data_IF_810729627177
#
_entry.id   IF_810729627177
#
_cell.length_a   1.000
_cell.length_b   1.000
_cell.length_c   1.000
_cell.angle_alpha   90.00
_cell.angle_beta   90.00
_cell.angle_gamma   90.00
#
_symmetry.space_group_name_H-M   'P 1'
#
loop_
_entity.id
_entity.type
_entity.pdbx_description
1 polymer ?
#
# COMPACT_ATOMS: atom_id res chain seq x y z
N UNK A 1 65.72 3.56 -27.44
CA UNK A 1 65.09 4.35 -26.35
C UNK A 1 63.47 4.78 -26.58
N UNK A 2 62.50 3.93 -27.04
CA UNK A 2 60.71 4.20 -26.94
C UNK A 2 59.91 3.47 -26.63
N UNK A 3 60.29 2.56 -26.32
CA UNK A 3 59.47 1.64 -25.50
C UNK A 3 58.51 1.60 -24.37
N UNK A 4 59.55 1.81 -23.29
CA UNK A 4 59.22 2.32 -21.59
C UNK A 4 58.16 3.06 -21.45
N UNK A 5 58.04 4.67 -22.50
CA UNK A 5 57.01 5.89 -22.29
C UNK A 5 55.75 5.27 -22.61
N UNK A 6 55.53 4.13 -23.14
CA UNK A 6 54.05 4.08 -23.72
C UNK A 6 53.46 3.15 -22.65
N UNK A 7 54.25 2.00 -21.99
CA UNK A 7 53.52 1.46 -20.90
C UNK A 7 53.46 1.99 -19.57
N UNK A 8 54.50 2.91 -19.52
CA UNK A 8 53.85 3.96 -18.36
C UNK A 8 52.28 4.57 -18.41
N UNK A 9 52.30 5.21 -19.72
CA UNK A 9 51.09 5.40 -19.60
C UNK A 9 50.06 4.94 -20.07
N UNK A 10 49.95 3.81 -20.90
CA UNK A 10 49.07 2.57 -20.24
C UNK A 10 48.63 2.23 -18.94
N UNK A 11 49.45 2.14 -18.25
CA UNK A 11 49.54 2.18 -16.76
C UNK A 11 48.79 2.66 -15.87
N UNK A 12 48.86 4.18 -16.28
CA UNK A 12 48.53 5.60 -15.94
C UNK A 12 46.78 5.87 -16.15
N UNK A 13 46.78 5.33 -17.31
CA UNK A 13 45.03 5.26 -17.98
C UNK A 13 44.32 3.97 -17.47
N UNK A 14 44.66 2.93 -16.95
CA UNK A 14 44.56 1.45 -16.54
C UNK A 14 43.92 1.78 -14.87
N UNK A 15 45.05 2.27 -14.24
CA UNK A 15 44.87 3.08 -13.21
C UNK A 15 43.64 4.34 -13.09
N UNK A 16 43.70 4.93 -13.83
CA UNK A 16 42.30 6.22 -13.47
C UNK A 16 41.17 5.31 -13.71
N UNK A 17 41.19 4.50 -14.84
CA UNK A 17 39.61 3.88 -15.03
C UNK A 17 39.13 2.99 -13.87
N UNK A 18 40.41 2.24 -13.23
CA UNK A 18 39.94 1.32 -12.24
C UNK A 18 39.52 2.51 -10.45
N UNK A 19 40.07 3.86 -10.95
CA UNK A 19 39.56 4.60 -10.07
C UNK A 19 38.12 5.36 -10.38
N UNK A 20 37.71 5.50 -11.50
CA UNK A 20 36.12 5.60 -11.65
C UNK A 20 35.30 5.11 -11.19
N UNK A 21 35.80 3.51 -11.58
CA UNK A 21 34.42 2.09 -10.76
C UNK A 21 34.33 2.81 -9.47
N UNK A 22 34.81 3.26 -8.46
CA UNK A 22 34.74 2.69 -7.18
C UNK A 22 33.62 3.95 -6.40
N UNK A 23 33.20 5.08 -7.72
CA UNK A 23 32.14 6.07 -6.97
C UNK A 23 30.50 5.97 -7.60
N UNK A 24 30.31 4.66 -8.41
CA UNK A 24 28.95 4.28 -8.12
C UNK A 24 28.01 3.51 -7.47
N UNK A 25 28.13 2.93 -6.12
CA UNK A 25 27.76 2.66 -5.14
C UNK A 25 26.85 3.35 -4.77
N UNK A 26 25.92 4.03 -5.79
CA UNK A 26 24.58 4.68 -5.40
C UNK A 26 24.15 4.07 -4.16
N UNK A 27 23.60 4.20 -2.46
CA UNK A 27 23.00 3.77 -2.11
C UNK A 27 21.58 3.72 -3.09
N UNK A 28 21.30 2.22 -3.28
CA UNK A 28 20.16 1.72 -3.74
C UNK A 28 19.29 1.98 -2.32
N UNK A 29 18.75 2.76 -2.18
CA UNK A 29 17.90 2.78 -1.49
C UNK A 29 16.43 1.49 -1.71
N UNK A 30 16.80 0.23 -0.92
CA UNK A 30 15.72 -0.68 -0.94
C UNK A 30 14.53 0.09 -0.43
N UNK A 31 13.74 0.10 -1.77
CA UNK A 31 12.24 0.88 -1.94
C UNK A 31 11.94 -0.55 -1.42
N UNK A 32 11.07 -0.09 0.14
CA UNK A 32 10.39 -1.45 0.73
C UNK A 32 9.38 -1.23 0.63
N UNK A 33 8.65 -2.17 -0.21
CA UNK A 33 7.50 -2.85 -0.96
C UNK A 33 6.35 -2.79 0.07
N UNK A 34 5.19 -1.72 0.01
CA UNK A 34 3.82 -1.40 0.86
C UNK A 34 3.40 -2.76 1.24
N UNK A 35 3.36 -3.25 2.66
CA UNK A 35 2.71 -4.84 2.92
C UNK A 35 1.97 -4.16 4.25
N UNK A 36 1.07 -5.25 4.66
CA UNK A 36 0.83 -5.34 6.26
C UNK A 36 1.07 -5.91 7.16
N UNK A 37 0.96 -5.41 8.49
CA UNK A 37 1.39 -6.56 9.62
C UNK A 37 0.34 -6.21 10.45
N UNK A 38 0.55 -6.70 11.77
CA UNK A 38 -0.77 -6.53 12.83
C UNK A 38 -1.88 -7.09 12.50
N UNK A 39 -1.99 -8.12 11.41
CA UNK A 39 -3.46 -8.68 10.81
C UNK A 39 -4.06 -9.65 11.99
N UNK A 40 -5.29 -8.59 12.36
CA UNK A 40 -6.02 -9.78 13.38
C UNK A 40 -7.38 -9.40 12.84
N UNK A 41 -7.95 -10.52 12.83
CA UNK A 41 -9.46 -11.24 12.68
C UNK A 41 -10.03 -11.13 14.06
N UNK A 42 -11.02 -10.70 14.57
CA UNK A 42 -11.81 -11.34 15.83
C UNK A 42 -13.14 -10.99 15.94
N UNK A 43 -13.83 -11.22 16.75
CA UNK A 43 -15.31 -11.00 16.54
C UNK A 43 -15.90 -9.51 17.18
N UNK A 44 -16.71 -8.86 16.53
CA UNK A 44 -17.04 -7.94 17.16
C UNK A 44 -18.68 -7.69 17.43
N UNK A 45 -19.32 -6.91 17.34
CA UNK A 45 -20.50 -7.14 17.54
C UNK A 45 -21.80 -7.29 16.57
N UNK A 46 -21.96 -8.54 16.40
CA UNK A 46 -22.34 -8.67 14.86
C UNK A 46 -21.91 -9.51 13.68
N UNK A 47 -20.64 -9.14 13.75
CA UNK A 47 -19.64 -9.21 12.76
C UNK A 47 -18.06 -10.06 13.11
N UNK A 48 -17.61 -10.20 12.45
CA UNK A 48 -16.55 -10.23 12.02
C UNK A 48 -15.50 -9.11 11.98
N UNK A 49 -14.30 -8.53 12.57
CA UNK A 49 -13.52 -7.22 12.37
C UNK A 49 -11.85 -7.47 11.92
N UNK A 50 -11.58 -6.74 11.06
CA UNK A 50 -10.04 -6.77 10.56
C UNK A 50 -9.69 -5.80 11.20
N UNK A 51 -8.31 -5.92 12.32
CA UNK A 51 -7.24 -5.06 11.91
C UNK A 51 -6.39 -5.17 11.60
N UNK A 52 -5.71 -4.27 11.09
CA UNK A 52 -4.09 -4.06 10.23
C UNK A 52 -3.18 -2.65 10.06
N UNK A 53 -2.15 -2.94 9.96
CA UNK A 53 -1.10 -1.67 9.53
C UNK A 53 -0.63 -1.51 8.25
N UNK A 54 -0.83 -0.93 7.53
CA UNK A 54 -0.24 -0.65 5.82
C UNK A 54 0.76 -0.21 6.44
N UNK A 55 2.22 -0.84 6.16
CA UNK A 55 3.42 -0.17 6.14
C UNK A 55 4.27 0.10 4.76
N UNK A 56 4.98 1.13 4.64
CA UNK A 56 5.71 1.52 3.06
C UNK A 56 4.34 1.96 2.23
N UNK A 57 3.42 2.01 2.41
CA UNK A 57 2.57 2.46 1.57
C UNK A 57 2.51 3.97 0.99
N UNK A 58 2.70 4.42 1.76
CA UNK A 58 3.50 6.11 1.11
C UNK A 58 4.27 6.26 0.08
N UNK A 59 4.96 6.66 -0.32
CA UNK A 59 6.25 7.10 -0.78
C UNK A 59 5.79 8.68 -1.02
N UNK A 60 7.00 9.17 -1.68
CA UNK A 60 7.06 10.73 -1.22
C UNK A 60 6.49 11.50 -2.22
N UNK A 61 6.75 11.02 -3.70
CA UNK A 61 5.95 11.68 -4.89
C UNK A 61 4.32 11.28 -4.23
N UNK A 62 3.80 10.24 -3.82
CA UNK A 62 2.27 10.15 -3.34
C UNK A 62 2.01 11.48 -2.73
N UNK A 63 2.92 11.83 -1.26
CA UNK A 63 2.89 13.09 -0.55
C UNK A 63 2.77 14.30 -1.23
N UNK A 64 3.60 14.46 -2.55
CA UNK A 64 3.92 15.01 -3.09
C UNK A 64 2.47 15.84 -3.75
N UNK A 65 2.07 14.82 -4.69
CA UNK A 65 0.58 15.19 -5.18
C UNK A 65 -0.80 15.15 -4.23
N UNK A 66 -0.76 14.47 -3.03
CA UNK A 66 -1.78 14.53 -2.34
C UNK A 66 -1.80 16.27 -1.42
N UNK A 67 -0.22 16.72 -1.48
CA UNK A 67 -0.31 17.90 -0.94
C UNK A 67 -0.76 19.20 -2.34
N UNK A 68 -0.48 18.87 -3.49
CA UNK A 68 -1.13 19.59 -4.37
C UNK A 68 -2.28 19.80 -4.72
N UNK A 69 -3.14 18.43 -3.65
CA UNK A 69 -4.84 18.52 -4.06
C UNK A 69 -5.00 17.39 -4.63
N UNK A 70 -4.21 16.24 -4.84
CA UNK A 70 -4.37 15.22 -6.09
C UNK A 70 -5.07 14.04 -5.01
N UNK A 71 -6.08 13.46 -4.98
CA UNK A 71 -6.94 12.65 -4.09
C UNK A 71 -6.21 11.32 -4.11
N UNK A 72 -6.05 10.47 -3.39
CA UNK A 72 -5.30 9.18 -3.39
C UNK A 72 -6.20 8.15 -2.80
N UNK A 73 -6.78 6.94 -3.05
CA UNK A 73 -7.64 6.12 -2.67
C UNK A 73 -6.74 4.59 -2.94
N UNK A 74 -7.44 4.42 -1.50
CA UNK A 74 -6.29 2.76 -1.34
C UNK A 74 -8.05 1.87 -1.24
N UNK A 75 -8.10 0.83 -1.80
CA UNK A 75 -9.15 0.27 -1.92
C UNK A 75 -8.19 -1.29 -1.33
N UNK A 76 -8.80 -1.52 -0.21
CA UNK A 76 -8.85 -2.81 0.81
C UNK A 76 -10.22 -3.58 0.20
N UNK A 77 -9.24 -4.84 -0.50
CA UNK A 77 -9.82 -6.29 -0.82
C UNK A 77 -10.21 -7.12 0.27
N UNK A 78 -11.49 -7.81 0.08
CA UNK A 78 -11.83 -9.07 1.20
C UNK A 78 -12.40 -9.91 0.39
N UNK A 79 -12.08 -11.15 0.47
CA UNK A 79 -12.55 -12.24 0.13
C UNK A 79 -12.62 -13.39 1.45
N UNK A 80 -13.83 -13.61 1.61
CA UNK A 80 -14.31 -14.72 2.73
C UNK A 80 -14.66 -15.97 2.19
N UNK A 81 -13.91 -17.04 2.72
CA UNK A 81 -14.09 -18.76 2.54
C UNK A 81 -14.00 -19.60 3.82
N UNK A 82 -14.84 -20.36 3.45
CA UNK A 82 -15.08 -21.70 4.65
C UNK A 82 -14.42 -22.85 3.99
N UNK A 83 -13.71 -23.28 4.47
CA UNK A 83 -12.46 -24.03 4.58
C UNK A 83 -13.69 -25.38 4.48
N UNK A 84 -13.23 -26.62 3.71
CA UNK A 84 -14.28 -27.49 3.08
C UNK A 84 -12.78 -28.53 2.88
N UNK A 85 -12.54 -29.95 4.05
CA UNK A 85 -11.83 -30.74 4.36
C UNK A 85 -11.67 -31.70 2.54
N UNK A 86 -12.74 -32.08 1.93
CA UNK A 86 -12.68 -32.93 0.99
C UNK A 86 -13.28 -32.15 -0.59
N UNK A 87 -13.45 -30.81 -0.20
CA UNK A 87 -14.36 -30.33 -1.68
C UNK A 87 -12.87 -28.65 -1.65
N UNK A 88 -13.87 -28.08 -2.67
CA UNK A 88 -12.87 -26.89 -2.86
C UNK A 88 -13.70 -25.79 -1.21
N UNK A 89 -12.83 -25.24 -1.25
CA UNK A 89 -13.21 -23.76 -0.09
C UNK A 89 -14.57 -23.09 -1.09
N UNK A 90 -15.53 -22.95 0.03
CA UNK A 90 -16.93 -22.25 -0.29
C UNK A 90 -16.77 -20.80 -0.31
N UNK A 91 -16.38 -19.84 -1.46
CA UNK A 91 -16.68 -18.63 -1.23
C UNK A 91 -17.86 -18.01 -0.68
N UNK A 92 -17.73 -17.03 0.30
CA UNK A 92 -18.37 -16.26 1.17
C UNK A 92 -18.87 -15.33 0.60
N UNK A 93 -18.35 -14.07 0.23
CA UNK A 93 -18.87 -13.09 0.34
C UNK A 93 -17.03 -12.43 -0.27
N UNK A 94 -17.39 -11.38 -1.20
CA UNK A 94 -16.04 -10.41 -1.80
C UNK A 94 -16.75 -8.67 -1.61
N UNK A 95 -16.25 -8.25 -0.40
CA UNK A 95 -16.06 -6.99 -0.08
C UNK A 95 -15.22 -5.72 -0.48
N UNK A 96 -15.05 -4.81 -0.90
CA UNK A 96 -13.95 -3.73 -1.90
C UNK A 96 -14.84 -2.34 -0.22
N UNK A 97 -13.88 -1.90 0.08
CA UNK A 97 -13.92 -0.94 1.10
C UNK A 97 -12.82 0.09 0.66
N UNK A 98 -13.35 1.50 -0.17
CA UNK A 98 -12.08 2.38 -0.81
C UNK A 98 -12.00 3.71 0.56
N UNK A 99 -10.47 3.73 0.94
CA UNK A 99 -10.30 4.57 1.41
C UNK A 99 -9.96 6.53 0.87
N UNK A 100 -10.42 7.37 1.28
CA UNK A 100 -10.08 8.32 0.34
C UNK A 100 -9.05 9.27 1.26
N UNK A 101 -8.21 9.70 0.75
CA UNK A 101 -7.29 10.72 1.52
C UNK A 101 -7.30 12.01 0.44
N UNK A 102 -7.66 13.41 0.63
CA UNK A 102 -7.49 14.62 0.09
C UNK A 102 -7.11 15.74 0.57
N UNK A 103 -6.43 16.53 0.02
CA UNK A 103 -5.78 17.74 1.19
C UNK A 103 -6.81 18.98 0.09
N UNK A 104 -7.39 19.70 1.26
CA UNK A 104 -7.98 20.99 0.89
C UNK A 104 -6.80 22.14 0.90
N UNK A 105 -6.45 22.92 0.03
CA UNK A 105 -5.55 24.14 -0.01
C UNK A 105 -6.07 25.07 0.60
N UNK A 106 -7.41 24.97 0.16
CA UNK A 106 -8.34 26.57 1.24
C UNK A 106 -8.34 26.40 2.90
N UNK A 107 -8.62 25.12 3.71
CA UNK A 107 -8.69 25.07 4.87
C UNK A 107 -7.29 24.68 4.82
N UNK A 108 -6.83 24.57 4.99
CA UNK A 108 -5.15 23.48 4.98
C UNK A 108 -5.44 22.35 5.95
N UNK A 109 -6.35 21.40 5.36
CA UNK A 109 -6.61 20.28 6.43
C UNK A 109 -6.71 19.26 5.50
N UNK A 110 -6.79 17.88 5.52
CA UNK A 110 -6.63 16.57 5.05
C UNK A 110 -8.11 15.81 5.70
N UNK A 111 -8.87 16.00 4.48
CA UNK A 111 -9.91 15.01 4.45
C UNK A 111 -9.88 13.73 3.87
N UNK A 112 -10.32 12.62 5.47
CA UNK A 112 -10.46 11.09 4.93
C UNK A 112 -11.61 10.65 4.97
N UNK A 113 -12.02 9.97 4.22
CA UNK A 113 -13.20 9.35 4.11
C UNK A 113 -12.98 7.78 3.41
N UNK A 114 -14.04 7.13 4.59
CA UNK A 114 -13.71 6.02 3.88
C UNK A 114 -15.29 5.84 3.80
N UNK A 115 -15.34 4.61 2.43
CA UNK A 115 -17.02 4.65 1.54
C UNK A 115 -17.88 3.20 2.68
N UNK A 116 -19.18 3.93 3.44
CA UNK A 116 -19.70 2.83 4.12
C UNK A 116 -19.20 2.90 5.48
N UNK A 117 -18.29 3.70 5.79
CA UNK A 117 -18.08 3.42 7.34
C UNK A 117 -17.71 4.97 7.74
N UNK A 118 -18.65 4.79 8.96
CA UNK A 118 -17.99 6.49 9.84
C UNK A 118 -18.72 7.67 8.86
N UNK A 119 -18.01 8.66 9.70
CA UNK A 119 -18.50 9.81 9.61
C UNK A 119 -16.47 10.34 8.65
N UNK A 120 -16.48 11.03 7.90
CA UNK A 120 -15.09 11.90 7.33
C UNK A 120 -14.41 12.30 8.84
N UNK A 121 -12.90 11.94 8.53
CA UNK A 121 -11.99 12.61 9.14
C UNK A 121 -11.44 13.95 8.88
N UNK A 122 -10.79 14.96 9.69
CA UNK A 122 -10.59 16.40 9.03
C UNK A 122 -8.86 16.90 9.94
N UNK A 123 -8.00 16.21 9.13
CA UNK A 123 -6.73 16.31 10.16
C UNK A 123 -5.92 17.52 9.95
N UNK A 124 -5.01 18.14 10.12
CA UNK A 124 -4.38 19.05 9.81
C UNK A 124 -3.15 19.03 9.57
N UNK A 125 -2.22 18.09 10.04
CA UNK A 125 -0.83 17.60 9.28
C UNK A 125 -0.80 16.36 8.64
N UNK A 126 -0.25 16.44 7.83
CA UNK A 126 0.11 15.08 7.08
C UNK A 126 0.53 13.60 7.24
N UNK A 127 1.15 13.72 8.51
CA UNK A 127 1.68 12.80 9.56
C UNK A 127 0.39 12.14 10.05
N UNK A 128 -0.27 12.54 10.79
CA UNK A 128 -2.06 12.02 11.44
C UNK A 128 -2.91 11.49 10.54
N UNK A 129 -2.80 12.67 9.18
CA UNK A 129 -3.36 11.96 8.03
C UNK A 129 -2.96 10.44 7.37
N UNK A 130 -1.55 10.22 7.30
CA UNK A 130 -0.72 9.41 6.62
C UNK A 130 -1.41 8.06 8.21
N UNK A 131 -1.22 8.26 9.08
CA UNK A 131 -1.10 7.20 10.27
C UNK A 131 -2.63 6.84 10.18
N UNK A 132 -3.74 7.71 10.23
CA UNK A 132 -5.39 7.39 9.70
C UNK A 132 -5.40 6.98 8.98
N UNK A 133 -5.05 6.87 7.32
CA UNK A 133 -4.85 6.17 6.34
C UNK A 133 -4.10 4.68 6.45
N UNK A 134 -3.16 4.57 6.84
CA UNK A 134 -2.84 3.26 6.91
C UNK A 134 -2.92 2.61 7.91
N UNK A 135 -4.17 2.86 9.25
CA UNK A 135 -4.55 2.05 10.16
C UNK A 135 -5.89 1.21 9.40
N UNK A 136 -5.84 0.26 9.52
CA UNK A 136 -7.31 -0.56 9.31
C UNK A 136 -7.31 -0.94 10.94
N UNK A 137 -8.68 -0.05 11.18
CA UNK A 137 -9.59 -0.44 12.43
C UNK A 137 -10.66 -0.98 12.57
N UNK A 138 -11.53 -1.98 13.07
CA UNK A 138 -12.36 -2.73 12.82
C UNK A 138 -13.29 -2.54 11.55
N UNK A 139 -12.31 -2.43 10.59
CA UNK A 139 -12.76 -3.03 9.39
C UNK A 139 -14.05 -3.88 8.93
N UNK A 140 -15.30 -3.75 9.04
CA UNK A 140 -16.19 -5.34 8.77
C UNK A 140 -15.73 -6.22 7.53
N UNK A 141 -15.64 -7.65 8.21
CA UNK A 141 -15.31 -8.45 7.30
C UNK A 141 -16.42 -9.41 6.96
N UNK A 142 -17.41 -10.10 7.76
CA UNK A 142 -18.47 -10.75 7.37
C UNK A 142 -19.59 -10.77 8.40
N UNK A 143 -20.48 -10.71 8.47
CA UNK A 143 -21.73 -10.84 9.75
C UNK A 143 -21.52 -12.68 9.87
N UNK A 144 -21.68 -12.42 11.41
CA UNK A 144 -22.04 -13.41 12.12
C UNK A 144 -23.15 -14.30 11.39
N UNK A 145 -24.43 -13.41 10.57
CA UNK A 145 -25.88 -14.38 10.15
C UNK A 145 -24.80 -15.05 8.54
N UNK A 146 -24.02 -14.96 8.45
CA UNK A 146 -23.08 -15.62 7.04
C UNK A 146 -22.36 -17.01 7.31
N UNK A 147 -21.97 -17.18 8.91
CA UNK A 147 -21.09 -17.92 9.37
C UNK A 147 -21.78 -18.75 10.07
N UNK A 148 -21.35 -20.46 9.71
CA UNK A 148 -22.24 -21.56 10.32
C UNK A 148 -21.51 -22.14 11.68
N UNK A 149 -21.70 -22.17 13.28
CA UNK A 149 -20.98 -22.75 14.05
C UNK A 149 -20.04 -23.82 14.01
N UNK A 150 -19.16 -23.93 14.50
CA UNK A 150 -17.90 -24.81 14.49
C UNK A 150 -17.23 -25.15 13.21
N UNK A 151 -17.38 -24.32 11.82
CA UNK A 151 -16.75 -24.09 10.37
C UNK A 151 -15.90 -23.47 10.93
N UNK A 152 -14.64 -23.53 10.18
CA UNK A 152 -13.79 -22.65 9.78
C UNK A 152 -13.73 -22.12 8.53
N UNK A 153 -12.88 -20.98 8.68
CA UNK A 153 -13.24 -20.38 7.69
C UNK A 153 -12.01 -19.33 7.64
N UNK A 154 -11.36 -18.78 6.43
CA UNK A 154 -10.86 -17.45 6.12
C UNK A 154 -10.91 -16.50 5.37
N UNK A 155 -9.97 -15.41 5.81
CA UNK A 155 -10.36 -14.70 4.72
C UNK A 155 -8.92 -13.93 4.11
N UNK A 156 -9.09 -13.95 2.84
CA UNK A 156 -7.47 -13.11 2.03
C UNK A 156 -8.35 -11.50 2.28
N UNK A 157 -7.23 -10.61 2.14
CA UNK A 157 -7.27 -9.33 2.28
C UNK A 157 -5.94 -9.07 1.29
N UNK A 158 -6.01 -8.11 0.63
CA UNK A 158 -5.19 -7.15 0.03
C UNK A 158 -5.43 -6.11 0.34
N UNK A 159 -4.46 -4.82 0.10
CA UNK A 159 -4.62 -3.25 -0.62
C UNK A 159 -4.02 -3.09 -1.55
N UNK A 160 -4.86 -2.43 -2.36
CA UNK A 160 -4.50 -1.69 -3.72
C UNK A 160 -4.58 -0.26 -3.64
N UNK A 161 -3.72 0.43 -4.25
CA UNK A 161 -3.75 2.31 -4.52
C UNK A 161 -4.61 2.16 -6.14
N UNK A 162 -5.91 2.86 -6.16
CA UNK A 162 -6.11 3.09 -7.50
C UNK A 162 -5.33 3.80 -8.26
N UNK A 163 -5.39 3.96 -9.65
CA UNK A 163 -5.01 4.71 -10.60
C UNK A 163 -6.00 6.19 -10.36
N UNK A 164 -5.15 7.47 -10.35
CA UNK A 164 -6.38 8.66 -9.85
C UNK A 164 -6.04 9.02 -11.66
N UNK A 165 -7.67 8.74 -11.98
CA UNK A 165 -7.79 9.24 -13.36
C UNK A 165 -7.84 11.11 -12.94
N UNK A 166 -6.78 11.48 -13.72
CA UNK A 166 -7.19 12.98 -13.62
C UNK A 166 -7.64 13.46 -14.82
N UNK A 167 -8.75 14.56 -14.31
CA UNK A 167 -9.51 15.06 -15.62
C UNK A 167 -8.71 16.20 -16.19
N UNK A 168 -9.23 16.32 -17.70
CA UNK A 168 -8.20 17.15 -18.39
C UNK A 168 -6.83 17.03 -19.08
N UNK A 169 -6.50 15.55 -19.26
CA UNK A 169 -5.23 15.72 -19.62
C UNK A 169 -4.25 15.88 -18.88
N UNK A 170 -4.39 16.56 -18.15
CA UNK A 170 -3.29 16.44 -16.64
C UNK A 170 -2.03 15.15 -16.47
N UNK A 171 -2.25 14.11 -16.82
CA UNK A 171 -1.69 13.18 -17.19
C UNK A 171 -0.16 13.33 -18.03
N UNK A 172 0.08 14.26 -18.76
CA UNK A 172 1.00 14.66 -19.36
C UNK A 172 1.90 15.65 -18.55
N UNK A 173 1.39 16.06 -17.57
CA UNK A 173 2.00 17.05 -16.39
C UNK A 173 2.03 16.38 -15.26
N UNK A 174 1.50 15.08 -14.94
CA UNK A 174 1.87 14.88 -13.68
C UNK A 174 1.77 13.33 -13.86
N UNK A 175 2.46 12.76 -15.04
CA UNK A 175 3.44 11.71 -14.95
C UNK A 175 3.53 10.86 -13.83
N UNK A 176 4.16 11.26 -13.14
CA UNK A 176 4.44 10.33 -11.92
C UNK A 176 3.27 9.57 -11.20
N UNK A 177 1.94 10.86 -11.28
CA UNK A 177 0.68 10.18 -10.40
C UNK A 177 0.53 8.55 -11.26
N UNK A 178 1.08 7.98 -12.30
CA UNK A 178 0.87 6.91 -13.13
C UNK A 178 1.61 5.54 -11.75
N UNK A 179 3.02 6.11 -11.45
CA UNK A 179 3.77 5.31 -10.99
C UNK A 179 3.36 4.98 -9.42
N UNK A 180 2.06 5.16 -9.07
CA UNK A 180 1.42 4.90 -7.88
C UNK A 180 0.81 3.50 -7.40
N UNK A 181 0.72 2.91 -9.13
CA UNK A 181 0.15 1.29 -8.77
C UNK A 181 1.06 0.81 -8.65
N UNK A 182 0.27 0.11 -6.83
CA UNK A 182 1.13 -0.58 -6.18
C UNK A 182 -0.10 -1.86 -5.56
N UNK A 183 -0.06 -2.97 -5.26
CA UNK A 183 -1.30 -4.00 -4.36
C UNK A 183 0.47 -4.70 -3.31
N UNK A 184 -0.57 -4.64 -1.83
CA UNK A 184 0.03 -5.80 -0.97
C UNK A 184 0.12 -6.88 -1.31
N UNK A 185 0.66 -8.03 -0.83
CA UNK A 185 1.26 -9.36 -1.01
C UNK A 185 -0.22 -9.62 -0.47
N UNK A 186 -1.03 -11.00 -0.94
CA UNK A 186 -2.59 -11.28 -0.25
C UNK A 186 -2.06 -11.89 0.53
N UNK A 187 -2.72 -11.82 1.52
CA UNK A 187 -2.40 -12.46 3.14
C UNK A 187 -3.77 -13.00 3.72
N UNK A 188 -4.04 -14.39 4.09
CA UNK A 188 -4.88 -14.95 4.53
C UNK A 188 -4.70 -15.42 5.95
N UNK A 189 -6.13 -15.02 6.38
CA UNK A 189 -5.83 -14.95 7.99
C UNK A 189 -7.08 -15.91 8.55
N UNK A 190 -7.18 -17.59 9.24
CA UNK A 190 -7.71 -18.40 9.59
C UNK A 190 -8.35 -17.66 10.69
N UNK A 191 -9.61 -18.12 10.59
CA UNK A 191 -10.58 -17.90 11.92
C UNK A 191 -11.19 -19.00 11.98
N UNK A 192 -12.00 -19.16 13.26
CA UNK A 192 -13.03 -20.04 13.24
C UNK A 192 -14.20 -19.07 14.20
N UNK A 193 -15.51 -19.62 13.71
CA UNK A 193 -16.98 -19.25 14.85
C UNK A 193 -17.35 -19.98 15.14
N UNK A 194 -17.39 -19.89 16.81
CA UNK A 194 -17.65 -20.94 17.80
C UNK A 194 -19.12 -20.42 18.45
#
# INVERSE_FOLDING_TARGET
>A
MKKHKNDFWAAVFVGLCMMTMTVAAGEARAQMDPRMTDILVTGGTGEMLLYARLVDGFKKEMEDAILAGVPAVFTIELDVYQERPYFWDRHILHREIRRTIKYDNLKKSFLIATNGLGQPAILTNFESAQKAMAELNGIPVVAFSNLSKGERYYVQVRVKIDRVRLPFKMEYVLFFVSLWDFETPLYKIRFAYE
#
